data_IF_143143342819
#
_entry.id   IF_143143342819
#
_cell.length_a   1.000
_cell.length_b   1.000
_cell.length_c   1.000
_cell.angle_alpha   90.00
_cell.angle_beta   90.00
_cell.angle_gamma   90.00
#
_symmetry.space_group_name_H-M   'P 1'
#
loop_
_entity.id
_entity.type
_entity.pdbx_description
1 polymer ?
#
# COMPACT_ATOMS: atom_id res chain seq x y z
N UNK A 1 1.20 31.90 1.30
CA UNK A 1 0.17 31.06 1.49
C UNK A 1 -0.53 30.90 2.87
N UNK A 2 -2.00 31.02 3.16
CA UNK A 2 -2.76 31.09 3.78
C UNK A 2 -2.48 29.87 5.27
N UNK A 3 -2.67 30.21 6.17
CA UNK A 3 -2.90 29.18 7.53
C UNK A 3 -3.69 27.71 6.84
N UNK A 4 -3.35 27.17 7.53
CA UNK A 4 -4.63 25.71 7.70
C UNK A 4 -5.22 25.46 8.93
N UNK A 5 -6.60 25.58 8.28
CA UNK A 5 -8.17 25.38 9.67
C UNK A 5 -7.39 24.05 10.20
N UNK A 6 -7.98 24.17 11.28
CA UNK A 6 -8.01 22.66 12.13
C UNK A 6 -8.31 21.19 11.56
N UNK A 7 -9.63 21.73 10.31
CA UNK A 7 -9.76 20.37 9.57
C UNK A 7 -8.76 20.10 8.95
N UNK A 8 -8.19 20.60 7.93
CA UNK A 8 -7.25 20.75 7.02
C UNK A 8 -6.09 19.94 8.04
N UNK A 9 -5.60 20.53 9.14
CA UNK A 9 -4.11 20.08 9.74
C UNK A 9 -4.59 18.44 9.74
N UNK A 10 -5.37 17.89 10.65
CA UNK A 10 -5.99 17.22 10.92
C UNK A 10 -6.52 16.12 10.03
N UNK A 11 -6.49 16.45 8.61
CA UNK A 11 -7.10 15.86 7.62
C UNK A 11 -5.25 15.17 7.33
N UNK A 12 -4.25 16.49 7.04
CA UNK A 12 -2.75 16.12 6.89
C UNK A 12 -2.35 15.06 7.93
N UNK A 13 -2.56 15.33 9.16
CA UNK A 13 -2.31 14.45 10.37
C UNK A 13 -2.53 12.45 10.48
N UNK A 14 -4.19 12.73 9.71
CA UNK A 14 -4.68 11.26 9.46
C UNK A 14 -4.02 10.56 8.37
N UNK A 15 -4.34 11.47 7.21
CA UNK A 15 -3.06 10.60 5.91
C UNK A 15 -1.76 10.61 6.62
N UNK A 16 -0.73 11.27 6.50
CA UNK A 16 0.40 10.80 7.36
C UNK A 16 0.10 9.58 8.11
N UNK A 17 -0.41 9.25 9.27
CA UNK A 17 -0.47 8.56 10.18
C UNK A 17 -1.05 7.08 9.10
N UNK A 18 -1.98 7.04 8.54
CA UNK A 18 -2.17 6.00 7.42
C UNK A 18 -1.45 5.36 6.46
N UNK A 19 -0.33 6.57 5.84
CA UNK A 19 -0.07 5.60 5.08
C UNK A 19 1.76 5.34 5.99
N UNK A 20 1.72 5.71 6.92
CA UNK A 20 2.92 5.25 8.28
C UNK A 20 2.44 4.12 8.85
N UNK A 21 1.62 3.55 8.83
CA UNK A 21 0.79 2.40 9.52
C UNK A 21 0.87 1.83 8.30
N UNK A 22 0.73 2.00 7.00
CA UNK A 22 0.77 0.95 6.06
C UNK A 22 2.12 0.68 5.63
N UNK A 23 3.32 1.70 5.77
CA UNK A 23 4.18 1.46 5.08
C UNK A 23 5.16 0.72 6.24
N UNK A 24 4.78 0.63 7.44
CA UNK A 24 5.50 0.04 8.74
C UNK A 24 4.62 -1.46 8.63
N UNK A 25 3.42 -1.71 8.06
CA UNK A 25 2.90 -2.99 8.55
C UNK A 25 3.65 -3.66 7.09
N UNK A 26 3.44 -3.41 5.94
CA UNK A 26 4.45 -4.13 5.15
C UNK A 26 5.61 -4.44 5.10
N UNK A 27 6.36 -3.30 5.95
CA UNK A 27 7.84 -3.45 6.09
C UNK A 27 7.67 -4.59 7.05
N UNK A 28 7.08 -4.77 8.06
CA UNK A 28 7.25 -5.68 9.19
C UNK A 28 6.96 -7.03 8.29
N UNK A 29 5.75 -7.35 7.51
CA UNK A 29 5.27 -8.75 6.30
C UNK A 29 6.57 -8.67 5.88
N UNK A 30 7.39 -8.03 4.98
CA UNK A 30 8.34 -8.83 4.29
C UNK A 30 9.76 -9.13 5.22
N UNK A 31 9.80 -8.35 6.42
CA UNK A 31 10.77 -8.77 7.46
C UNK A 31 10.58 -10.55 7.96
N UNK A 32 9.09 -10.85 8.13
CA UNK A 32 8.55 -12.28 8.30
C UNK A 32 8.39 -13.37 7.59
N UNK A 33 8.23 -12.52 6.66
CA UNK A 33 7.83 -13.86 5.17
C UNK A 33 9.00 -13.56 3.70
N UNK A 34 9.95 -12.51 3.94
CA UNK A 34 10.64 -12.22 2.71
C UNK A 34 9.87 -11.64 1.99
N UNK A 35 10.83 -10.90 1.00
CA UNK A 35 10.36 -9.88 -0.38
C UNK A 35 9.25 -10.78 -1.33
N UNK A 36 7.63 -10.55 -1.00
CA UNK A 36 6.54 -10.79 -1.61
C UNK A 36 5.79 -9.96 -2.28
N UNK A 37 5.51 -10.24 -3.32
CA UNK A 37 4.22 -9.42 -4.09
C UNK A 37 3.11 -9.73 -3.48
N UNK A 38 2.05 -8.19 -3.15
CA UNK A 38 2.55 -7.15 -3.51
C UNK A 38 3.36 -6.10 -2.53
N UNK A 39 3.84 -6.54 -1.50
CA UNK A 39 4.05 -6.08 -0.23
C UNK A 39 5.15 -5.23 -0.63
N UNK A 40 6.59 -5.36 -1.01
CA UNK A 40 7.82 -4.55 -1.72
C UNK A 40 7.14 -3.89 -2.38
N UNK A 41 6.26 -3.93 -3.32
CA UNK A 41 5.94 -2.63 -4.53
C UNK A 41 5.40 -1.69 -4.10
N UNK A 42 4.28 -1.82 -3.00
CA UNK A 42 3.17 -1.39 -2.42
C UNK A 42 4.04 -0.40 -1.39
N UNK A 43 5.05 -1.04 -0.55
CA UNK A 43 5.64 -0.51 0.58
C UNK A 43 6.12 0.62 -0.19
N UNK A 44 7.12 0.57 -1.51
CA UNK A 44 7.74 1.30 -2.26
C UNK A 44 6.86 2.52 -2.34
N UNK A 45 5.59 2.28 -2.79
CA UNK A 45 4.58 3.24 -3.22
C UNK A 45 4.22 4.54 -2.35
N UNK A 46 3.71 3.33 -0.83
CA UNK A 46 3.81 4.16 0.35
C UNK A 46 4.35 5.50 0.57
N UNK A 47 6.10 4.86 0.76
CA UNK A 47 7.33 5.45 0.68
C UNK A 47 7.14 6.71 0.08
N UNK A 48 6.72 7.06 -1.48
CA UNK A 48 6.62 8.10 -2.19
C UNK A 48 4.99 9.13 -1.94
N UNK A 49 4.28 8.17 -1.22
CA UNK A 49 3.07 8.81 -0.26
C UNK A 49 3.19 9.56 0.80
N UNK A 50 4.19 9.00 1.31
CA UNK A 50 4.92 10.06 3.04
C UNK A 50 5.54 11.22 2.22
N UNK A 51 5.98 11.04 1.41
CA UNK A 51 7.11 12.00 0.64
C UNK A 51 6.53 13.66 0.09
N UNK A 52 4.80 12.66 -0.32
CA UNK A 52 4.06 13.65 -1.11
C UNK A 52 3.72 14.60 -0.02
N UNK A 53 2.89 13.83 1.13
CA UNK A 53 2.42 14.40 2.13
C UNK A 53 3.42 15.25 3.39
N UNK A 54 4.23 14.79 3.29
CA UNK A 54 5.64 15.83 3.78
C UNK A 54 6.32 16.91 3.15
N UNK A 55 5.82 16.88 1.77
CA UNK A 55 6.20 18.37 0.99
C UNK A 55 4.93 19.22 1.20
N UNK A 56 3.82 18.31 1.33
CA UNK A 56 2.71 19.65 2.07
C UNK A 56 2.92 20.17 3.50
N UNK A 57 3.68 19.29 4.32
CA UNK A 57 3.56 19.95 5.82
C UNK A 57 4.63 20.83 5.42
N UNK A 58 6.10 20.68 4.47
CA UNK A 58 7.02 21.89 4.36
C UNK A 58 5.98 22.68 4.46
N UNK A 59 5.78 22.57 2.82
CA UNK A 59 5.10 23.69 2.03
C UNK A 59 3.65 25.08 2.84
N UNK A 60 3.08 24.11 3.87
CA UNK A 60 2.43 24.99 5.33
C UNK A 60 3.17 25.48 6.22
N UNK A 61 4.28 25.58 6.69
CA UNK A 61 5.10 25.58 7.88
C UNK A 61 4.79 24.19 9.16
N UNK A 62 4.29 23.03 8.81
CA UNK A 62 3.85 22.37 9.56
C UNK A 62 5.34 21.61 9.75
N UNK A 63 5.40 21.30 11.03
CA UNK A 63 6.11 20.14 12.09
C UNK A 63 5.56 19.02 11.26
N UNK A 64 6.43 17.69 10.70
CA UNK A 64 6.06 16.88 10.39
C UNK A 64 6.49 15.57 11.77
N UNK A 65 5.11 15.21 11.85
CA UNK A 65 4.98 13.83 13.19
C UNK A 65 6.13 13.13 12.85
N UNK A 66 6.60 12.12 13.99
CA UNK A 66 7.37 10.89 13.57
C UNK A 66 6.70 9.76 13.53
N UNK A 67 6.95 8.80 12.89
CA UNK A 67 5.75 7.46 12.49
C UNK A 67 6.02 6.99 13.87
N UNK A 68 4.70 7.06 14.38
CA UNK A 68 4.70 5.91 15.92
C UNK A 68 4.34 4.54 15.65
N UNK A 69 4.15 3.45 14.70
CA UNK A 69 4.08 2.35 13.92
C UNK A 69 5.28 1.32 14.36
N UNK A 70 6.27 1.49 14.36
CA UNK A 70 7.27 0.31 14.89
C UNK A 70 6.75 -0.37 15.63
N UNK A 71 7.33 -1.23 15.87
CA UNK A 71 6.75 -2.28 16.84
C UNK A 71 5.30 -2.25 17.16
N UNK A 72 4.03 -1.53 16.51
CA UNK A 72 3.05 -1.44 16.98
C UNK A 72 2.22 -2.37 15.82
N UNK A 73 2.68 -2.37 14.86
CA UNK A 73 1.72 -3.15 13.17
C UNK A 73 1.33 -4.61 14.14
N UNK A 74 0.13 -5.37 13.25
CA UNK A 74 -0.20 -6.35 13.39
C UNK A 74 1.23 -7.75 12.88
N UNK A 75 1.40 -8.78 13.52
CA UNK A 75 2.18 -9.40 12.88
C UNK A 75 0.87 -10.80 12.23
N UNK A 76 1.08 -11.31 10.89
CA UNK A 76 0.32 -12.39 10.63
C UNK A 76 0.97 -14.07 10.66
N UNK A 77 -0.18 -14.74 10.86
CA UNK A 77 0.51 -16.27 10.85
C UNK A 77 1.14 -16.55 9.43
N UNK A 78 0.56 -16.19 8.67
CA UNK A 78 1.09 -16.63 6.97
C UNK A 78 0.80 -15.32 5.82
N UNK A 79 1.46 -15.92 4.72
CA UNK A 79 0.93 -14.43 4.21
C UNK A 79 -0.56 -14.11 3.22
N UNK A 80 -0.97 -15.56 3.08
CA UNK A 80 -2.54 -15.19 2.87
C UNK A 80 -3.41 -14.43 3.98
N UNK A 81 -2.86 -14.36 5.03
CA UNK A 81 -3.54 -13.61 6.06
C UNK A 81 -3.00 -12.45 5.91
N UNK A 82 -1.85 -11.68 5.89
CA UNK A 82 -1.18 -10.51 5.46
C UNK A 82 -1.76 -9.94 4.39
N UNK A 83 -2.35 -10.68 2.98
CA UNK A 83 -2.74 -10.31 2.34
C UNK A 83 -4.11 -9.85 2.25
N UNK A 84 -4.97 -11.02 3.19
CA UNK A 84 -5.90 -10.68 3.37
C UNK A 84 -6.49 -9.63 4.03
N UNK A 85 -5.61 -8.75 4.76
CA UNK A 85 -5.56 -7.77 5.73
C UNK A 85 -5.23 -6.53 5.23
N UNK A 86 -3.84 -6.61 4.11
CA UNK A 86 -4.08 -5.87 2.81
C UNK A 86 -5.46 -5.12 2.17
N UNK A 87 -6.10 -6.31 1.42
CA UNK A 87 -7.25 -5.95 1.08
C UNK A 87 -8.52 -5.19 2.22
N UNK A 88 -8.68 -5.25 3.47
CA UNK A 88 -9.28 -4.58 4.02
C UNK A 88 -8.67 -3.14 4.33
N UNK A 89 -7.14 -3.27 4.24
CA UNK A 89 -6.72 -1.63 4.95
C UNK A 89 -6.84 -0.57 3.62
N UNK A 90 -6.97 -1.54 2.50
CA UNK A 90 -7.10 -0.34 1.03
C UNK A 90 -8.79 0.07 1.18
N UNK A 91 -9.60 -0.73 1.05
CA UNK A 91 -11.10 -0.70 1.57
C UNK A 91 -11.36 0.91 2.49
N UNK A 92 -10.41 0.50 3.68
CA UNK A 92 -10.38 1.44 4.85
C UNK A 92 -9.78 2.47 4.39
N UNK A 93 -8.62 2.62 3.53
CA UNK A 93 -7.84 4.16 2.97
C UNK A 93 -8.58 4.25 2.10
N UNK A 94 -9.78 3.44 1.00
CA UNK A 94 -10.47 4.34 0.22
C UNK A 94 -11.03 5.33 0.61
N UNK A 95 -12.14 4.76 1.75
CA UNK A 95 -12.80 5.11 2.64
C UNK A 95 -12.43 6.26 3.26
N UNK A 96 -11.17 6.56 3.87
CA UNK A 96 -10.78 7.20 4.53
C UNK A 96 -10.74 8.94 3.90
N UNK A 97 -9.83 8.85 2.65
CA UNK A 97 -9.92 9.61 1.47
C UNK A 97 -10.71 10.20 1.35
N UNK A 98 -11.97 9.65 0.70
CA UNK A 98 -13.35 10.37 0.67
C UNK A 98 -13.75 11.28 1.56
N UNK A 99 -13.35 10.87 3.24
CA UNK A 99 -13.59 12.10 4.45
C UNK A 99 -12.59 12.88 4.00
N UNK A 100 -11.61 12.83 4.01
CA UNK A 100 -10.11 13.48 3.90
C UNK A 100 -10.37 14.61 2.75
N UNK A 101 -11.06 14.24 1.35
CA UNK A 101 -11.49 15.05 0.44
C UNK A 101 -12.76 16.30 0.50
N UNK A 102 -13.21 15.75 1.46
CA UNK A 102 -14.51 17.22 2.48
C UNK A 102 -13.57 17.72 2.93
N UNK A 103 -12.68 17.58 3.46
CA UNK A 103 -12.00 18.63 4.59
C UNK A 103 -11.42 19.71 4.29
N UNK A 104 -10.99 20.01 2.98
CA UNK A 104 -10.66 20.76 2.15
C UNK A 104 -11.43 21.62 0.86
N UNK A 105 -10.62 22.50 0.23
CA UNK A 105 -10.86 23.23 -1.19
C UNK A 105 -9.51 23.77 -1.73
N UNK A 106 -8.75 23.41 -1.24
CA UNK A 106 -7.42 23.68 -1.33
C UNK A 106 -6.91 22.82 -2.45
N UNK A 107 -6.94 23.43 -3.76
CA UNK A 107 -5.70 22.57 -4.78
C UNK A 107 -4.38 21.66 -4.65
N UNK A 108 -3.76 22.14 -4.14
CA UNK A 108 -2.82 21.37 -3.97
C UNK A 108 -2.78 20.46 -2.68
N UNK A 109 -3.72 20.67 -1.81
CA UNK A 109 -4.00 19.18 -1.05
C UNK A 109 -5.35 18.60 -1.56
N UNK A 110 -5.86 18.62 -2.54
CA UNK A 110 -6.71 17.73 -3.08
C UNK A 110 -6.29 17.20 -4.29
N UNK A 111 -5.23 17.75 -5.26
CA UNK A 111 -4.54 16.92 -5.56
C UNK A 111 -3.52 15.73 -5.16
N UNK A 112 -2.97 15.93 -4.17
CA UNK A 112 -1.86 14.97 -3.19
C UNK A 112 -2.93 13.97 -2.79
N UNK A 113 -4.30 14.01 -2.35
CA UNK A 113 -5.14 13.25 -1.85
C UNK A 113 -6.18 12.93 -2.95
N UNK A 114 -6.62 12.71 -4.11
CA UNK A 114 -6.71 12.02 -5.21
C UNK A 114 -5.80 11.02 -5.49
N UNK A 115 -4.74 11.37 -5.86
CA UNK A 115 -3.53 10.73 -6.46
C UNK A 115 -3.42 9.81 -5.75
N UNK A 116 -3.03 9.71 -3.69
CA UNK A 116 -3.09 8.57 -2.76
C UNK A 116 -4.58 7.70 -2.98
N UNK A 117 -5.62 8.27 -2.95
CA UNK A 117 -6.99 7.30 -3.14
C UNK A 117 -6.70 6.60 -4.22
N UNK A 118 -5.93 6.85 -5.86
CA UNK A 118 -6.72 6.69 -6.99
C UNK A 118 -5.76 5.78 -6.77
N UNK A 119 -4.60 5.49 -6.38
CA UNK A 119 -2.96 4.76 -6.41
C UNK A 119 -3.97 3.32 -5.20
N UNK A 120 -4.16 4.33 -3.94
CA UNK A 120 -4.92 2.87 -3.13
C UNK A 120 -6.08 1.84 -3.91
N UNK A 121 -6.94 2.41 -4.56
CA UNK A 121 -8.16 1.91 -5.00
C UNK A 121 -7.74 1.00 -6.41
N UNK A 122 -6.84 1.99 -7.44
CA UNK A 122 -6.77 0.96 -8.69
C UNK A 122 -5.98 0.84 -8.90
N UNK A 123 -4.98 0.64 -7.97
CA UNK A 123 -3.56 -0.07 -8.05
C UNK A 123 -2.82 -1.08 -6.81
N UNK A 124 -3.25 -0.88 -5.37
CA UNK A 124 -3.02 -1.29 -4.17
C UNK A 124 -3.82 -2.75 -4.11
N UNK A 125 -5.36 -1.92 -3.75
CA UNK A 125 -6.79 -2.29 -3.69
C UNK A 125 -6.36 -4.56 -4.76
N UNK A 126 -6.51 -4.07 -6.15
CA UNK A 126 -6.01 -4.67 -6.68
C UNK A 126 -5.28 -5.78 -7.16
N UNK A 127 -4.26 -5.38 -6.37
CA UNK A 127 -3.03 -6.65 -6.20
C UNK A 127 -2.47 -7.25 -4.87
N UNK A 128 -3.84 -7.19 -4.05
CA UNK A 128 -4.20 -7.48 -3.11
C UNK A 128 -5.13 -8.51 -3.10
N UNK A 129 -6.69 -8.26 -3.67
CA UNK A 129 -6.71 -9.23 -4.66
C UNK A 129 -6.25 -10.01 -4.87
N UNK A 130 -5.76 -9.81 -6.13
CA UNK A 130 -4.86 -11.13 -6.59
C UNK A 130 -4.03 -11.55 -5.85
N UNK A 131 -3.55 -11.00 -4.61
CA UNK A 131 -2.43 -11.91 -3.40
C UNK A 131 -3.62 -13.37 -2.99
N UNK A 132 -4.56 -12.45 -2.59
CA UNK A 132 -5.68 -13.71 -2.05
C UNK A 132 -5.85 -14.75 -2.88
N UNK A 133 -6.51 -14.42 -3.99
CA UNK A 133 -6.36 -15.68 -5.15
C UNK A 133 -5.42 -16.79 -5.06
N UNK A 134 -4.16 -15.69 -5.35
CA UNK A 134 -2.67 -16.73 -5.28
C UNK A 134 -2.84 -17.75 -4.33
N UNK A 135 -2.83 -17.28 -3.32
CA UNK A 135 -2.41 -18.11 -2.27
C UNK A 135 -3.85 -19.15 -1.73
N UNK A 136 -5.22 -18.79 -2.44
CA UNK A 136 -6.26 -20.13 -2.10
C UNK A 136 -5.75 -20.86 -3.52
N UNK A 137 -4.81 -20.94 -4.63
CA UNK A 137 -4.78 -21.70 -5.67
C UNK A 137 -3.50 -22.63 -5.03
N UNK A 138 -3.38 -22.78 -4.03
CA UNK A 138 -2.19 -23.50 -4.15
C UNK A 138 -2.46 -25.31 -3.52
N UNK A 139 -4.15 -25.36 -3.30
CA UNK A 139 -4.71 -26.68 -3.06
C UNK A 139 -5.24 -27.27 -3.83
N UNK A 140 -4.59 -27.94 -4.83
CA UNK A 140 -4.87 -28.54 -5.94
C UNK A 140 -3.94 -28.67 -7.69
N UNK A 141 -2.92 -29.57 -7.16
CA UNK A 141 -2.47 -29.60 -8.50
C UNK A 141 -0.90 -30.99 -8.31
N UNK A 142 -1.46 -31.56 -8.24
CA UNK A 142 -0.59 -33.24 -8.39
C UNK A 142 -1.07 -33.75 -9.99
N UNK A 143 0.01 -34.20 -10.89
CA UNK A 143 -0.02 -34.73 -12.01
C UNK A 143 0.58 -33.58 -12.99
N UNK A 144 1.97 -34.14 -13.81
CA UNK A 144 2.55 -35.43 -13.61
C UNK A 144 2.83 -35.28 -15.43
N UNK A 145 4.36 -35.26 -15.62
CA UNK A 145 5.14 -35.57 -16.93
C UNK A 145 4.12 -34.64 -18.03
N UNK A 146 4.74 -34.08 -18.78
CA UNK A 146 6.04 -34.75 -19.85
C UNK A 146 7.02 -33.73 -20.23
N UNK A 147 8.13 -34.17 -19.92
CA UNK A 147 9.47 -33.68 -20.86
C UNK A 147 9.23 -33.93 -22.29
N UNK A 148 8.91 -32.95 -23.24
CA UNK A 148 9.68 -32.71 -24.77
C UNK A 148 11.05 -32.35 -24.81
N UNK A 149 11.66 -33.00 -24.59
CA UNK A 149 12.95 -32.91 -25.34
C UNK A 149 13.23 -32.92 -26.68
N UNK A 150 13.51 -31.66 -27.13
CA UNK A 150 14.16 -31.15 -28.40
C UNK A 150 15.46 -31.66 -28.68
N UNK A 151 15.44 -33.06 -29.70
CA UNK A 151 16.70 -33.28 -29.85
C UNK A 151 17.01 -32.74 -30.71
N UNK A 152 18.47 -32.21 -31.24
CA UNK A 152 19.07 -31.97 -32.67
C UNK A 152 19.29 -32.80 -33.65
N UNK A 153 19.73 -31.91 -35.22
CA UNK A 153 20.37 -32.82 -35.91
C UNK A 153 19.64 -33.54 -37.06
N UNK A 154 20.14 -33.47 -38.23
CA UNK A 154 21.00 -33.00 -39.31
C UNK A 154 20.72 -33.33 -40.45
N UNK A 155 21.19 -32.14 -41.32
CA UNK A 155 21.51 -32.10 -43.22
C UNK A 155 20.73 -33.41 -43.92
N UNK A 156 20.49 -32.73 -45.20
CA UNK A 156 20.75 -33.37 -46.19
C UNK A 156 20.26 -31.76 -47.35
#
# INVERSE_FOLDING_TARGET
>A
MGLLTASETDALRAALDDEYRAWTTYGQVIADFGEAPPFSNIRAAEARHIEALCSLYARYGLPVPENPWPGKVARYANLQEACAAGVAAEIENGALYERLLASTRRPDILIVFRNLQEASQQRHLPAFQRCVERGSGSGGGRGGGVRRRWGQRRHA
#
